data_IF_385379113545
#
_entry.id   IF_385379113545
#
_cell.length_a   1.000
_cell.length_b   1.000
_cell.length_c   1.000
_cell.angle_alpha   90.00
_cell.angle_beta   90.00
_cell.angle_gamma   90.00
#
_symmetry.space_group_name_H-M   'P 1'
#
loop_
_entity.id
_entity.type
_entity.pdbx_description
1 polymer ?
#
# COMPACT_ATOMS: atom_id res chain seq x y z
N UNK A 1 8.46 -23.55 -24.66
CA UNK A 1 7.31 -22.63 -25.01
C UNK A 1 6.84 -21.37 -25.07
N UNK A 2 7.21 -21.00 -26.36
CA UNK A 2 7.29 -19.54 -26.62
C UNK A 2 5.48 -18.87 -26.07
N UNK A 3 4.79 -19.12 -25.35
CA UNK A 3 3.05 -18.44 -24.85
C UNK A 3 4.12 -16.95 -24.47
N UNK A 4 3.31 -15.97 -25.96
CA UNK A 4 3.56 -14.75 -25.17
C UNK A 4 2.72 -14.29 -24.25
N UNK A 5 2.66 -13.73 -23.06
CA UNK A 5 2.21 -13.45 -21.78
C UNK A 5 0.90 -12.36 -22.17
N UNK A 6 0.03 -13.24 -21.82
CA UNK A 6 -1.39 -12.62 -21.97
C UNK A 6 -1.38 -11.36 -21.33
N UNK A 7 -0.45 -10.85 -20.01
CA UNK A 7 -1.17 -9.73 -19.66
C UNK A 7 -0.23 -8.68 -20.18
N UNK A 8 0.58 -8.87 -21.24
CA UNK A 8 1.08 -7.47 -21.86
C UNK A 8 0.62 -6.67 -22.65
N UNK A 9 -0.85 -7.48 -23.19
CA UNK A 9 -2.22 -7.38 -23.81
C UNK A 9 -2.92 -5.72 -23.23
N UNK A 10 -2.49 -5.57 -21.42
CA UNK A 10 -3.07 -4.56 -20.03
C UNK A 10 -1.92 -3.24 -21.07
N UNK A 11 -1.21 -3.42 -21.48
CA UNK A 11 0.30 -2.49 -21.66
C UNK A 11 0.01 -1.27 -22.13
N UNK A 12 -1.21 -1.59 -23.45
CA UNK A 12 -1.67 0.13 -23.96
C UNK A 12 -2.17 0.69 -23.05
N UNK A 13 -3.16 0.18 -21.96
CA UNK A 13 -4.13 1.04 -21.14
C UNK A 13 -2.85 2.20 -20.57
N UNK A 14 -1.47 2.06 -20.55
CA UNK A 14 -0.62 2.68 -19.98
C UNK A 14 0.55 3.89 -20.48
N UNK A 15 0.18 4.91 -21.19
CA UNK A 15 1.29 5.69 -21.96
C UNK A 15 2.39 5.87 -21.28
N UNK A 16 2.80 5.99 -20.54
CA UNK A 16 4.11 5.80 -19.95
C UNK A 16 5.27 4.62 -20.53
N UNK A 17 4.68 3.49 -20.45
CA UNK A 17 5.24 2.41 -21.07
C UNK A 17 5.45 2.62 -22.42
N UNK A 18 5.23 3.36 -23.12
CA UNK A 18 5.44 3.80 -24.25
C UNK A 18 7.15 4.27 -24.60
N UNK A 19 7.84 5.03 -23.85
CA UNK A 19 8.98 5.90 -23.77
C UNK A 19 9.61 5.40 -22.42
N UNK A 20 9.25 5.53 -21.54
CA UNK A 20 10.16 4.99 -20.30
C UNK A 20 9.97 3.23 -19.42
N UNK A 21 10.96 2.90 -19.36
CA UNK A 21 11.36 1.71 -18.55
C UNK A 21 10.84 1.98 -17.02
N UNK A 22 9.49 1.32 -17.11
CA UNK A 22 8.87 2.03 -15.86
C UNK A 22 8.92 0.77 -14.81
N UNK A 23 9.86 0.82 -13.58
CA UNK A 23 9.80 -0.66 -12.22
C UNK A 23 9.89 0.04 -11.09
N UNK A 24 8.72 1.21 -10.65
CA UNK A 24 8.82 1.72 -10.04
C UNK A 24 7.05 1.29 -9.18
N UNK A 25 6.31 0.57 -9.51
CA UNK A 25 4.78 0.78 -9.66
C UNK A 25 4.79 0.14 -7.69
N UNK A 26 5.90 0.22 -6.81
CA UNK A 26 5.86 0.10 -5.37
C UNK A 26 6.01 1.70 -4.97
N UNK A 27 6.26 2.51 -5.64
CA UNK A 27 6.08 4.13 -5.21
C UNK A 27 4.51 4.58 -5.93
N UNK A 28 4.44 4.92 -7.23
CA UNK A 28 4.05 5.01 -7.84
C UNK A 28 3.30 4.05 -9.11
N UNK A 29 2.43 3.57 -9.03
CA UNK A 29 1.20 2.85 -10.35
C UNK A 29 1.55 3.79 -11.46
N UNK A 30 1.74 3.23 -12.59
CA UNK A 30 1.83 3.65 -13.97
C UNK A 30 0.15 3.88 -14.18
N UNK A 31 -0.13 5.33 -14.68
CA UNK A 31 -1.47 5.90 -14.77
C UNK A 31 -2.06 5.57 -16.02
N UNK A 32 -3.35 4.75 -15.76
CA UNK A 32 -4.07 4.74 -16.89
C UNK A 32 -4.80 5.82 -17.47
N UNK A 33 -4.95 5.44 -19.35
CA UNK A 33 -4.66 6.62 -19.93
C UNK A 33 -6.75 6.97 -19.83
N UNK A 34 -7.48 6.08 -19.00
CA UNK A 34 -8.84 6.35 -19.29
C UNK A 34 -8.95 6.81 -17.59
N UNK A 35 -7.82 7.35 -16.97
CA UNK A 35 -7.89 8.02 -15.27
C UNK A 35 -8.41 9.85 -15.98
N UNK A 36 -7.44 9.83 -17.16
CA UNK A 36 -7.71 11.28 -17.82
C UNK A 36 -9.11 11.75 -18.17
N UNK A 37 -10.02 10.46 -18.78
CA UNK A 37 -10.97 10.90 -19.08
C UNK A 37 -12.49 11.08 -17.51
N UNK A 38 -11.83 10.30 -16.70
CA UNK A 38 -12.22 10.24 -15.12
C UNK A 38 -12.31 11.62 -14.58
N UNK A 39 -10.80 12.30 -15.06
CA UNK A 39 -10.75 13.51 -14.09
C UNK A 39 -11.82 14.64 -15.07
N UNK A 40 -11.31 14.37 -16.28
CA UNK A 40 -12.36 15.53 -17.00
C UNK A 40 -13.84 15.55 -16.90
N UNK A 41 -14.56 14.28 -16.40
CA UNK A 41 -15.38 13.82 -16.14
C UNK A 41 -15.88 14.81 -14.85
N UNK A 42 -15.57 14.67 -14.18
CA UNK A 42 -15.08 15.23 -12.74
C UNK A 42 -15.11 17.01 -13.00
N UNK A 43 -14.23 17.74 -13.75
CA UNK A 43 -13.74 18.85 -13.74
C UNK A 43 -15.58 19.51 -15.04
N UNK A 44 -15.75 18.56 -15.63
CA UNK A 44 -17.01 18.99 -16.56
C UNK A 44 -18.20 19.04 -15.59
N UNK A 45 -19.01 18.01 -14.75
CA UNK A 45 -19.76 18.12 -13.27
C UNK A 45 -19.56 19.20 -12.78
N UNK A 46 -18.88 19.66 -12.16
CA UNK A 46 -18.56 20.78 -11.45
C UNK A 46 -18.85 21.96 -11.90
N UNK A 47 -18.52 22.34 -12.97
CA UNK A 47 -18.31 23.58 -13.88
C UNK A 47 -19.79 23.50 -14.76
N UNK A 48 -20.57 22.54 -14.94
CA UNK A 48 -22.13 22.37 -15.38
C UNK A 48 -22.81 22.10 -14.55
N UNK A 49 -22.90 21.20 -13.55
CA UNK A 49 -24.18 21.08 -12.31
C UNK A 49 -23.83 21.90 -10.94
N UNK A 50 -22.18 22.28 -10.99
CA UNK A 50 -22.51 22.92 -9.31
C UNK A 50 -22.67 21.84 -8.29
N UNK A 51 -23.57 22.23 -7.26
CA UNK A 51 -24.05 21.77 -6.01
C UNK A 51 -24.62 20.47 -6.50
N UNK A 52 -25.39 20.45 -7.28
CA UNK A 52 -26.41 19.49 -8.09
C UNK A 52 -25.55 17.97 -8.47
N UNK A 53 -23.98 18.28 -8.89
CA UNK A 53 -23.31 17.01 -8.74
C UNK A 53 -23.50 15.66 -7.61
N UNK A 54 -23.18 16.56 -6.21
CA UNK A 54 -23.21 15.89 -5.09
C UNK A 54 -24.51 14.71 -5.35
N UNK A 55 -25.86 15.28 -5.48
CA UNK A 55 -27.21 14.38 -5.47
C UNK A 55 -27.11 13.09 -6.93
N UNK A 56 -26.21 13.69 -7.81
CA UNK A 56 -26.44 13.20 -9.01
C UNK A 56 -25.52 12.05 -9.22
N UNK A 57 -24.73 12.40 -8.77
CA UNK A 57 -22.71 11.50 -8.97
C UNK A 57 -21.60 11.01 -7.74
N UNK A 58 -21.85 12.22 -6.78
CA UNK A 58 -20.65 12.40 -6.30
C UNK A 58 -20.52 11.73 -4.63
N UNK A 59 -21.93 11.72 -4.33
CA UNK A 59 -22.30 10.94 -2.89
C UNK A 59 -22.19 9.66 -3.19
N UNK A 60 -22.29 9.14 -3.84
CA UNK A 60 -22.17 7.99 -3.97
C UNK A 60 -20.83 7.07 -4.25
N UNK A 61 -20.07 8.08 -4.96
CA UNK A 61 -18.92 7.48 -5.46
C UNK A 61 -17.77 6.99 -5.04
N UNK A 62 -17.42 7.63 -3.54
CA UNK A 62 -17.15 6.74 -2.72
C UNK A 62 -17.16 5.64 -2.26
N UNK A 63 -18.75 5.01 -1.91
CA UNK A 63 -19.29 3.87 -1.57
C UNK A 63 -19.31 2.87 -2.94
N UNK A 64 -19.26 3.23 -3.82
CA UNK A 64 -18.74 2.50 -5.48
C UNK A 64 -17.39 2.07 -5.37
N UNK A 65 -16.53 3.21 -5.64
CA UNK A 65 -15.38 2.91 -5.32
C UNK A 65 -14.93 1.88 -4.21
N UNK A 66 -14.89 1.85 -3.46
CA UNK A 66 -14.81 1.02 -1.83
C UNK A 66 -15.64 -0.52 -2.71
N UNK A 67 -16.70 -0.43 -2.91
CA UNK A 67 -17.24 -1.68 -3.48
C UNK A 67 -16.30 -2.70 -4.28
N UNK A 68 -15.52 -1.67 -5.33
CA UNK A 68 -14.63 -2.19 -6.16
C UNK A 68 -13.20 -2.66 -5.62
N UNK A 69 -12.98 -2.06 -4.53
CA UNK A 69 -11.51 -2.57 -3.68
C UNK A 69 -11.96 -3.49 -2.91
N UNK A 70 -12.74 -3.53 -2.17
CA UNK A 70 -13.55 -4.88 -1.23
C UNK A 70 -13.55 -6.33 -1.87
N UNK A 71 -13.25 -6.68 -2.69
CA UNK A 71 -13.18 -8.23 -3.29
C UNK A 71 -11.56 -8.21 -3.69
N UNK A 72 -10.74 -7.15 -3.93
CA UNK A 72 -9.94 -7.09 -4.31
C UNK A 72 -8.91 -7.31 -3.01
N UNK A 73 -9.67 -7.22 -1.66
CA UNK A 73 -8.76 -7.40 -0.70
C UNK A 73 -9.35 -8.14 0.49
N UNK A 74 -10.41 -9.10 -0.17
CA UNK A 74 -10.93 -10.52 0.45
C UNK A 74 -11.95 -10.39 1.26
N UNK A 75 -12.90 -8.76 1.00
CA UNK A 75 -13.04 -7.82 2.03
C UNK A 75 -15.03 -8.38 1.64
N UNK A 76 -15.63 -8.02 2.46
CA UNK A 76 -17.08 -8.33 2.31
C UNK A 76 -17.84 -6.94 1.88
N UNK A 77 -18.84 -6.69 1.12
CA UNK A 77 -19.62 -5.76 0.74
C UNK A 77 -19.85 -5.05 2.01
N UNK A 78 -19.23 -3.36 2.05
CA UNK A 78 -20.13 -2.14 3.03
C UNK A 78 -18.53 -2.42 4.34
N UNK A 79 -17.72 -3.43 4.07
CA UNK A 79 -16.89 -2.84 4.95
C UNK A 79 -15.51 -2.38 4.67
N UNK A 80 -15.85 -1.31 3.47
CA UNK A 80 -14.24 -0.61 3.22
C UNK A 80 -14.92 1.34 3.18
N UNK A 81 -14.13 1.76 3.48
CA UNK A 81 -14.73 3.12 2.93
C UNK A 81 -13.56 3.67 2.47
N UNK A 82 -13.47 4.69 1.87
CA UNK A 82 -12.46 5.68 0.93
C UNK A 82 -11.94 6.66 1.69
N UNK A 83 -10.27 7.20 2.42
CA UNK A 83 -9.98 7.94 2.72
C UNK A 83 -9.08 8.51 2.00
N UNK A 84 -8.53 9.49 2.52
CA UNK A 84 -7.89 11.02 1.78
C UNK A 84 -6.09 10.01 2.39
N UNK A 85 -5.67 9.46 3.10
CA UNK A 85 -4.47 9.31 3.06
C UNK A 85 -4.09 8.10 4.33
N UNK A 86 -3.34 7.45 4.33
CA UNK A 86 -3.12 6.23 5.01
C UNK A 86 -2.39 6.72 6.81
N UNK A 87 -2.29 7.83 6.77
CA UNK A 87 -1.86 8.45 8.57
C UNK A 87 -3.24 8.57 9.06
N UNK A 88 -4.64 9.49 8.33
CA UNK A 88 -5.66 9.37 8.68
C UNK A 88 -6.38 8.51 8.66
N UNK A 89 -6.54 7.54 7.86
CA UNK A 89 -7.56 6.46 8.12
C UNK A 89 -6.71 5.32 9.10
N UNK A 90 -5.66 5.55 9.72
CA UNK A 90 -5.13 4.45 10.41
C UNK A 90 -5.25 5.52 12.00
N UNK A 91 -5.47 6.55 11.67
CA UNK A 91 -5.64 7.99 13.26
C UNK A 91 -7.67 7.44 13.34
N UNK A 92 -7.96 7.38 12.56
CA UNK A 92 -9.29 7.47 12.43
C UNK A 92 -9.56 5.93 13.44
N UNK A 93 -9.15 4.99 12.54
CA UNK A 93 -9.68 3.65 13.76
C UNK A 93 -8.55 3.53 14.69
N UNK A 94 -7.33 4.03 15.13
CA UNK A 94 -6.94 4.26 16.49
C UNK A 94 -7.77 5.07 17.00
N UNK A 95 -8.84 6.06 17.24
CA UNK A 95 -9.41 6.96 17.89
C UNK A 95 -10.41 6.11 18.48
N UNK A 96 -10.78 4.65 17.68
CA UNK A 96 -11.75 4.22 18.42
C UNK A 96 -11.54 3.20 19.58
N UNK A 97 -9.87 3.05 19.81
CA UNK A 97 -9.51 1.84 20.05
C UNK A 97 -8.96 2.62 21.40
N UNK A 98 -8.85 2.18 23.14
CA UNK A 98 -8.82 2.50 24.04
C UNK A 98 -7.71 1.49 24.96
N UNK A 99 -6.54 1.92 25.00
CA UNK A 99 -5.92 0.97 26.10
C UNK A 99 -7.05 0.91 27.60
N UNK A 100 -7.03 -0.68 27.66
CA UNK A 100 -7.66 -0.41 28.95
C UNK A 100 -6.64 -1.10 30.16
N UNK A 101 -6.83 -1.12 31.47
CA UNK A 101 -6.40 -1.72 32.82
C UNK A 101 -4.96 -1.69 31.82
N UNK A 102 -4.31 -3.36 32.18
CA UNK A 102 -2.35 -3.51 32.07
C UNK A 102 -2.67 -3.54 29.77
N UNK A 103 -3.64 -3.49 29.22
CA UNK A 103 -3.65 -3.24 28.26
C UNK A 103 -2.90 -1.86 27.38
N UNK A 104 -1.76 -1.99 27.87
CA UNK A 104 -1.13 -0.23 27.25
C UNK A 104 0.46 -0.71 26.07
N UNK A 105 0.35 -1.71 25.51
CA UNK A 105 1.64 -1.87 24.81
C UNK A 105 0.96 -1.97 22.95
N UNK A 106 1.67 -1.23 22.35
CA UNK A 106 1.68 -0.79 20.88
C UNK A 106 2.65 -1.91 20.10
N UNK A 107 2.56 -2.79 19.04
CA UNK A 107 3.52 -3.63 18.92
C UNK A 107 3.50 -2.93 17.60
N UNK A 108 4.43 -3.17 17.14
CA UNK A 108 5.12 -2.61 15.68
C UNK A 108 6.11 -3.40 15.04
N UNK A 109 7.08 -3.03 13.98
CA UNK A 109 8.51 -3.01 13.72
C UNK A 109 8.97 -1.77 13.44
N UNK A 110 10.45 -1.81 13.29
CA UNK A 110 11.15 -0.98 12.98
C UNK A 110 11.42 -0.48 11.41
N UNK A 111 11.24 -1.58 10.47
CA UNK A 111 10.44 -1.53 8.98
C UNK A 111 9.17 -1.23 8.48
N UNK A 112 8.30 -0.53 9.53
CA UNK A 112 6.62 -0.23 8.47
C UNK A 112 7.57 1.04 8.26
N UNK A 113 6.56 1.58 7.23
CA UNK A 113 6.57 2.81 6.79
C UNK A 113 6.65 4.28 7.80
N UNK A 114 7.11 5.57 8.15
CA UNK A 114 7.83 5.84 8.77
C UNK A 114 6.68 6.79 9.39
N UNK A 115 5.66 7.13 8.28
CA UNK A 115 4.58 8.43 8.88
C UNK A 115 3.22 7.61 9.86
N UNK A 116 3.24 6.32 10.02
CA UNK A 116 2.67 5.07 10.64
C UNK A 116 3.42 4.88 11.81
N UNK A 117 4.73 4.63 12.04
CA UNK A 117 5.46 4.87 13.37
C UNK A 117 5.38 6.34 14.37
N UNK A 118 5.68 7.66 13.56
CA UNK A 118 5.17 8.70 14.02
C UNK A 118 3.58 8.68 14.57
N UNK A 119 2.96 8.19 13.91
CA UNK A 119 1.52 7.93 14.77
C UNK A 119 1.46 7.32 15.58
N UNK A 120 2.06 6.40 15.83
CA UNK A 120 1.80 5.41 16.86
C UNK A 120 2.66 5.40 18.01
N UNK A 121 3.94 6.69 18.04
CA UNK A 121 4.56 7.52 18.65
C UNK A 121 3.78 8.15 19.31
N UNK A 122 2.95 8.89 18.55
CA UNK A 122 2.32 10.62 19.47
C UNK A 122 1.23 9.62 20.20
N UNK A 123 0.00 8.77 19.73
CA UNK A 123 -0.90 8.10 20.50
C UNK A 123 -0.78 7.17 21.49
N UNK A 124 1.11 6.56 21.16
CA UNK A 124 1.31 6.22 22.69
C UNK A 124 2.02 7.15 23.82
N UNK A 125 1.86 8.29 23.42
CA UNK A 125 2.34 9.27 24.18
C UNK A 125 1.33 10.17 24.87
N UNK A 126 0.11 9.97 23.87
CA UNK A 126 -1.00 10.76 24.51
C UNK A 126 -1.89 9.85 25.29
N UNK A 127 -1.77 7.85 25.20
CA UNK A 127 -2.62 7.84 25.94
C UNK A 127 -1.77 6.87 26.89
N UNK A 128 -0.63 7.07 27.02
CA UNK A 128 0.49 6.64 28.21
C UNK A 128 0.76 5.32 27.87
N UNK A 129 0.74 4.77 26.78
CA UNK A 129 0.84 3.33 26.07
C UNK A 129 1.89 3.37 25.84
N UNK A 130 3.16 1.88 25.90
CA UNK A 130 4.38 1.65 25.24
C UNK A 130 4.76 1.17 24.20
N UNK A 131 5.41 2.12 23.42
CA UNK A 131 5.50 1.70 22.30
C UNK A 131 6.81 0.30 21.90
N UNK A 132 6.23 -0.83 21.52
CA UNK A 132 7.39 -1.71 22.02
C UNK A 132 7.46 -2.07 20.12
N UNK A 133 8.82 -1.31 19.31
CA UNK A 133 9.32 -2.34 17.82
C UNK A 133 10.16 -3.22 18.00
N UNK A 134 9.64 -4.10 17.36
CA UNK A 134 10.44 -5.76 16.58
C UNK A 134 11.49 -5.36 15.93
N UNK A 135 12.27 -5.35 16.44
CA UNK A 135 13.71 -5.02 15.23
C UNK A 135 14.23 -6.44 14.14
N UNK A 136 14.64 -6.24 13.38
CA UNK A 136 14.44 -7.35 12.36
C UNK A 136 15.97 -7.80 13.03
N UNK A 137 16.48 -9.21 13.13
CA UNK A 137 17.83 -9.57 13.49
C UNK A 137 18.52 -9.11 12.16
N UNK A 138 20.08 -9.38 12.84
CA UNK A 138 21.11 -9.04 11.62
C UNK A 138 21.01 -10.35 10.84
N UNK A 139 21.11 -9.74 9.49
CA UNK A 139 21.19 -10.91 8.31
C UNK A 139 19.99 -10.93 7.71
N UNK A 140 19.27 -10.94 8.20
CA UNK A 140 17.70 -10.97 7.56
C UNK A 140 17.59 -9.33 7.13
N UNK A 141 15.92 -10.09 6.48
CA UNK A 141 15.32 -8.77 5.58
C UNK A 141 14.10 -8.37 5.97
N UNK A 142 13.60 -9.06 7.14
CA UNK A 142 12.53 -9.24 7.62
C UNK A 142 12.58 -9.56 9.02
N UNK A 143 11.51 -9.05 9.99
CA UNK A 143 11.10 -9.78 11.25
C UNK A 143 10.45 -11.05 10.91
N UNK A 144 10.96 -11.89 11.87
CA UNK A 144 10.49 -13.39 11.84
C UNK A 144 9.16 -13.36 12.30
N UNK A 145 7.88 -13.88 11.84
CA UNK A 145 6.71 -14.23 12.20
C UNK A 145 6.39 -14.76 13.57
N UNK A 146 7.78 -15.49 14.20
CA UNK A 146 7.78 -16.04 15.87
C UNK A 146 8.09 -15.04 16.55
N UNK A 147 9.18 -14.39 16.32
CA UNK A 147 9.64 -12.93 17.20
C UNK A 147 7.79 -12.21 17.23
N UNK A 148 7.56 -12.06 16.38
CA UNK A 148 5.93 -11.07 16.44
C UNK A 148 5.14 -11.93 17.43
N UNK A 149 4.88 -12.89 17.18
CA UNK A 149 3.87 -13.73 17.87
C UNK A 149 4.16 -13.83 19.81
N UNK A 150 5.33 -13.79 19.81
CA UNK A 150 6.38 -13.92 21.15
C UNK A 150 6.42 -12.46 21.77
N UNK A 151 6.17 -11.52 20.78
CA UNK A 151 5.96 -9.37 21.24
C UNK A 151 4.32 -9.13 21.80
N UNK A 152 3.62 -10.24 21.04
CA UNK A 152 2.02 -9.88 21.07
C UNK A 152 1.45 -11.15 22.17
N UNK A 153 1.04 -9.99 23.61
CA UNK A 153 0.84 -10.70 24.85
C UNK A 153 -0.53 -10.06 25.29
N UNK A 154 -1.09 -10.62 26.17
CA UNK A 154 -2.46 -9.81 27.00
C UNK A 154 -1.95 -8.39 27.27
N UNK A 155 -0.71 -7.83 27.80
CA UNK A 155 -0.59 -6.46 27.48
C UNK A 155 -0.71 -5.64 26.23
N UNK A 156 -0.92 -6.30 25.11
CA UNK A 156 -1.02 -5.44 23.88
C UNK A 156 -2.00 -5.21 23.38
N UNK A 157 -2.35 -4.28 23.61
CA UNK A 157 -3.69 -3.11 23.14
C UNK A 157 -3.78 -3.27 21.30
N UNK A 158 -2.71 -2.62 20.80
CA UNK A 158 -2.95 -2.73 19.50
C UNK A 158 -1.30 -3.56 18.78
N UNK A 159 -1.78 -3.72 17.41
CA UNK A 159 -0.67 -4.19 16.69
C UNK A 159 -0.95 -3.46 15.36
N UNK A 160 0.26 -2.86 15.19
CA UNK A 160 0.00 -1.60 13.57
C UNK A 160 1.23 -2.56 13.20
N UNK A 161 1.33 -3.52 11.89
CA UNK A 161 2.44 -4.21 10.81
C UNK A 161 1.91 -3.78 9.84
N UNK A 162 3.03 -3.31 8.98
CA UNK A 162 2.64 -3.96 7.57
C UNK A 162 2.82 -5.49 7.11
N UNK A 163 1.50 -5.76 6.29
CA UNK A 163 1.35 -6.82 5.53
C UNK A 163 2.84 -7.55 4.70
N UNK A 164 3.16 -6.39 3.95
CA UNK A 164 4.62 -6.48 3.02
C UNK A 164 5.16 -5.20 3.28
N UNK A 165 6.84 -5.44 3.74
CA UNK A 165 7.20 -4.30 3.81
C UNK A 165 7.81 -3.09 2.78
N UNK A 166 7.98 -2.07 3.33
CA UNK A 166 8.08 -1.01 2.28
C UNK A 166 9.49 -1.28 1.40
N UNK A 167 10.48 -1.61 2.37
CA UNK A 167 11.59 -1.11 2.13
C UNK A 167 12.64 -2.85 1.38
N UNK A 168 12.16 -4.10 1.59
CA UNK A 168 12.64 -5.14 1.91
C UNK A 168 11.68 -6.21 1.06
N UNK A 169 10.44 -5.33 1.00
CA UNK A 169 9.08 -6.45 0.11
C UNK A 169 9.04 -7.66 1.22
N UNK A 170 9.40 -7.79 2.24
CA UNK A 170 9.29 -8.82 3.09
C UNK A 170 7.76 -9.41 3.29
N UNK A 171 7.28 -10.15 3.12
CA UNK A 171 5.90 -10.87 3.60
C UNK A 171 5.90 -11.55 4.87
N UNK A 172 4.90 -10.95 5.67
CA UNK A 172 4.70 -11.54 6.89
C UNK A 172 3.16 -12.15 7.22
N UNK A 173 3.54 -13.48 8.17
CA UNK A 173 2.39 -14.46 7.71
C UNK A 173 0.65 -13.28 8.98
N UNK A 174 0.01 -12.78 8.28
CA UNK A 174 -0.90 -11.82 8.56
C UNK A 174 -2.00 -13.16 9.47
N UNK A 175 -1.96 -14.33 8.40
CA UNK A 175 -3.20 -15.09 9.32
C UNK A 175 -2.67 -15.50 10.84
N UNK A 176 -1.04 -15.40 10.74
CA UNK A 176 -0.81 -16.18 11.87
C UNK A 176 -0.84 -15.09 13.29
N UNK A 177 -0.22 -13.79 12.82
CA UNK A 177 -0.49 -12.28 13.61
C UNK A 177 -2.22 -12.42 13.82
N UNK A 178 -3.12 -12.19 12.85
CA UNK A 178 -4.62 -11.85 13.29
C UNK A 178 -4.70 -12.97 14.42
N UNK A 179 -4.83 -14.35 13.93
CA UNK A 179 -5.16 -15.49 15.53
C UNK A 179 -4.36 -15.02 16.42
N UNK A 180 -3.09 -14.36 16.29
CA UNK A 180 -2.65 -14.40 17.99
C UNK A 180 -3.26 -13.00 18.65
N UNK A 181 -3.53 -11.71 17.65
CA UNK A 181 -3.88 -10.86 18.26
C UNK A 181 -5.38 -11.14 18.90
N UNK A 182 -6.30 -12.02 17.98
CA UNK A 182 -7.54 -12.68 18.83
C UNK A 182 -7.14 -13.25 20.44
N UNK A 183 -6.10 -14.39 20.24
CA UNK A 183 -5.93 -15.19 21.14
C UNK A 183 -5.68 -14.71 23.06
N UNK A 184 -4.69 -13.07 22.46
CA UNK A 184 -4.17 -12.48 23.32
C UNK A 184 -5.23 -11.03 23.58
N UNK A 185 -6.13 -10.81 22.82
CA UNK A 185 -7.45 -9.44 22.43
C UNK A 185 -6.43 -8.23 21.85
N UNK A 186 -5.90 -8.29 21.77
CA UNK A 186 -5.00 -7.03 21.05
C UNK A 186 -5.54 -6.92 19.48
N UNK A 187 -5.75 -5.56 19.09
CA UNK A 187 -6.32 -4.79 17.71
C UNK A 187 -5.63 -4.89 16.88
N UNK A 188 -5.38 -5.78 15.78
CA UNK A 188 -4.73 -5.19 14.86
C UNK A 188 -5.36 -4.63 13.79
N UNK A 189 -4.58 -3.56 13.41
CA UNK A 189 -4.14 -2.54 12.09
C UNK A 189 -3.10 -3.40 11.13
N UNK A 190 -3.62 -3.63 10.00
CA UNK A 190 -2.68 -4.30 8.95
C UNK A 190 -2.46 -3.11 8.20
N UNK A 191 -1.29 -2.41 7.81
CA UNK A 191 -0.93 -1.96 6.51
C UNK A 191 -0.85 -2.73 5.22
N UNK A 192 -1.38 -2.85 4.23
CA UNK A 192 -1.46 -3.65 3.14
C UNK A 192 -1.22 -2.73 1.83
N UNK A 193 -0.63 -1.74 1.82
CA UNK A 193 -0.46 -0.77 0.76
C UNK A 193 0.78 -1.34 0.16
N UNK A 194 1.55 -2.04 0.55
CA UNK A 194 2.49 -2.78 -0.91
C UNK A 194 2.34 -4.35 -1.05
N UNK A 195 0.54 -4.70 -0.18
CA UNK A 195 0.52 -5.71 -1.13
C UNK A 195 -0.63 -5.78 -1.74
N UNK A 196 -1.54 -5.15 -1.64
CA UNK A 196 -3.01 -5.14 -1.96
C UNK A 196 -2.90 -4.57 -3.59
N UNK A 197 -2.85 -5.25 -4.99
CA UNK A 197 -2.78 -5.34 -6.14
C UNK A 197 -1.67 -6.36 -6.98
N UNK A 198 -1.21 -6.85 -5.80
CA UNK A 198 0.71 -7.66 -6.59
C UNK A 198 0.40 -8.08 -5.92
N UNK A 199 0.34 -8.76 -4.25
CA UNK A 199 -0.16 -10.17 -3.72
C UNK A 199 -1.12 -10.36 -3.12
N UNK A 200 -1.95 -11.29 -3.13
CA UNK A 200 -3.36 -11.62 -2.76
C UNK A 200 -3.64 -11.62 -1.20
N UNK A 201 -4.40 -10.89 -0.71
CA UNK A 201 -5.33 -10.25 0.35
C UNK A 201 -6.50 -10.65 0.75
N UNK A 202 -6.43 -11.36 1.45
CA UNK A 202 -7.96 -11.93 2.27
C UNK A 202 -8.16 -11.97 3.33
N UNK A 203 -8.49 -10.34 3.77
CA UNK A 203 -8.67 -9.54 5.39
C UNK A 203 -9.89 -10.37 6.20
N UNK A 204 -11.00 -10.42 5.38
CA UNK A 204 -11.74 -11.36 6.01
C UNK A 204 -11.55 -12.58 6.75
N UNK A 205 -10.87 -13.51 5.70
CA UNK A 205 -10.42 -15.12 6.14
C UNK A 205 -9.28 -15.13 7.13
N UNK A 206 -8.44 -14.05 7.62
CA UNK A 206 -7.68 -14.14 7.94
C UNK A 206 -8.08 -13.19 9.43
N UNK A 207 -8.94 -12.93 9.26
CA UNK A 207 -9.86 -12.25 10.54
C UNK A 207 -8.89 -11.11 11.34
N UNK A 208 -8.63 -10.33 10.42
CA UNK A 208 -7.62 -8.55 10.39
C UNK A 208 -9.14 -7.71 11.18
N UNK A 209 -8.89 -6.91 12.04
CA UNK A 209 -9.23 -6.12 12.65
C UNK A 209 -10.00 -4.92 11.55
N UNK A 210 -8.89 -4.51 11.82
CA UNK A 210 -8.59 -3.32 10.75
C UNK A 210 -7.78 -3.48 9.73
N UNK A 211 -7.64 -2.89 8.20
CA UNK A 211 -6.70 -2.73 7.42
C UNK A 211 -6.72 -1.46 6.53
N UNK A 212 -5.64 -0.83 6.25
CA UNK A 212 -5.58 0.35 5.51
C UNK A 212 -4.24 0.39 4.40
N UNK A 213 -4.62 0.94 3.39
CA UNK A 213 -3.69 0.76 2.11
C UNK A 213 -3.85 1.42 1.13
N UNK A 214 -3.44 1.67 0.30
CA UNK A 214 -4.01 3.09 -0.91
C UNK A 214 -3.95 2.59 -2.30
N UNK A 215 -4.66 3.02 -3.54
CA UNK A 215 -4.68 3.00 -4.51
C UNK A 215 -3.53 3.75 -5.92
N UNK A 216 -2.66 4.50 -4.95
CA UNK A 216 -1.45 5.29 -5.10
C UNK A 216 -0.42 3.77 -6.27
N UNK A 217 -0.39 2.96 -5.27
CA UNK A 217 0.73 1.48 -6.02
C UNK A 217 0.28 0.95 -7.25
N UNK A 218 0.39 -0.38 -6.75
CA UNK A 218 0.27 -1.35 -7.04
C UNK A 218 -1.44 -1.35 -7.89
N UNK A 219 -2.12 -0.72 -7.36
CA UNK A 219 -3.77 -1.01 -7.63
C UNK A 219 -4.25 0.75 -8.83
N UNK A 220 -3.16 1.42 -9.05
CA UNK A 220 -3.16 2.30 -10.61
C UNK A 220 -3.27 3.32 -10.38
N UNK A 221 -4.24 3.77 -9.16
CA UNK A 221 -5.38 4.90 -9.35
C UNK A 221 -4.88 6.17 -8.34
N UNK A 222 -3.74 6.34 -8.43
CA UNK A 222 -3.23 7.51 -8.08
C UNK A 222 -3.28 7.81 -6.57
N UNK A 223 -2.35 9.59 -6.18
CA UNK A 223 -2.46 9.94 -4.86
C UNK A 223 -4.06 9.85 -4.33
N UNK A 224 -4.35 10.14 -3.06
CA UNK A 224 -5.40 10.78 -2.24
C UNK A 224 -6.43 9.66 -2.41
N UNK A 225 -6.37 8.58 -3.10
CA UNK A 225 -7.04 7.31 -2.33
C UNK A 225 -6.51 6.49 -2.31
N UNK A 226 -6.98 6.40 -0.53
CA UNK A 226 -6.83 5.27 0.27
C UNK A 226 -8.28 4.43 1.03
N UNK A 227 -7.59 3.21 1.01
CA UNK A 227 -9.13 2.74 1.81
C UNK A 227 -8.55 2.13 3.56
N UNK A 228 -9.99 2.57 4.00
CA UNK A 228 -9.99 1.69 5.59
C UNK A 228 -10.91 0.25 5.13
N UNK A 229 -10.01 -0.70 5.50
CA UNK A 229 -11.63 -2.11 5.80
C UNK A 229 -11.69 -2.00 7.39
N UNK A 230 -12.22 -2.37 7.73
CA UNK A 230 -12.63 -2.49 9.15
C UNK A 230 -13.52 -3.76 9.06
N UNK A 231 -13.26 -5.22 9.84
CA UNK A 231 -13.95 -6.25 9.88
C UNK A 231 -15.95 -6.03 10.26
N UNK A 232 -16.52 -6.69 9.48
CA UNK A 232 -18.00 -6.02 10.32
C UNK A 232 -18.40 -6.15 11.76
N UNK A 233 -17.86 -7.17 11.56
CA UNK A 233 -18.38 -7.84 13.10
C UNK A 233 -17.75 -7.08 14.48
N UNK A 234 -16.71 -6.60 13.92
CA UNK A 234 -15.73 -5.64 15.01
C UNK A 234 -16.39 -3.84 14.86
N UNK A 235 -16.67 -3.72 13.49
CA UNK A 235 -16.97 -2.53 13.24
C UNK A 235 -18.38 -1.53 14.20
N UNK A 236 -19.17 -2.64 14.61
CA UNK A 236 -20.72 -2.13 15.37
C UNK A 236 -19.87 -1.53 16.95
N UNK A 237 -19.02 -2.40 17.32
CA UNK A 237 -18.11 -2.05 18.76
C UNK A 237 -17.51 -0.77 18.77
N UNK A 238 -16.79 -0.09 17.06
CA UNK A 238 -16.17 0.78 17.25
C UNK A 238 -16.62 2.09 17.47
N UNK A 239 -16.35 3.34 17.95
CA UNK A 239 -16.55 4.76 17.85
C UNK A 239 -15.72 5.40 17.88
N UNK A 240 -15.31 5.89 16.00
CA UNK A 240 -14.31 7.18 16.49
C UNK A 240 -14.28 8.08 16.49
N UNK A 241 -13.25 8.56 17.84
CA UNK A 241 -13.18 10.36 18.36
C UNK A 241 -13.08 10.80 16.92
N UNK A 242 -12.15 10.77 15.91
CA UNK A 242 -12.29 11.59 14.92
C UNK A 242 -13.25 11.01 13.60
N UNK A 243 -14.07 11.55 13.64
CA UNK A 243 -15.69 11.37 12.84
C UNK A 243 -16.39 12.46 12.30
N UNK A 244 -17.31 12.53 11.55
CA UNK A 244 -17.89 13.71 10.95
C UNK A 244 -19.08 13.40 10.37
N UNK A 245 -19.66 14.46 9.78
CA UNK A 245 -21.39 14.39 9.20
C UNK A 245 -21.47 13.19 8.59
N UNK A 246 -20.36 13.45 7.17
CA UNK A 246 -20.22 11.73 6.66
C UNK A 246 -20.71 10.83 7.31
N UNK A 247 -20.37 10.29 8.21
CA UNK A 247 -20.17 8.88 9.31
C UNK A 247 -22.19 8.67 9.87
N UNK A 248 -22.99 9.59 9.62
CA UNK A 248 -23.76 9.71 10.09
C UNK A 248 -24.95 8.83 9.05
N UNK A 249 -25.92 7.96 9.49
CA UNK A 249 -26.76 7.79 8.58
C UNK A 249 -27.68 8.08 7.69
N UNK A 250 -27.99 9.82 8.27
CA UNK A 250 -29.02 10.72 7.35
C UNK A 250 -28.19 11.73 7.92
N UNK A 251 -26.86 11.82 6.76
CA UNK A 251 -25.86 13.14 6.76
C UNK A 251 -27.03 14.53 6.27
N UNK A 252 -27.20 14.45 5.43
CA UNK A 252 -28.31 15.83 5.22
C UNK A 252 -29.68 16.17 6.21
N UNK A 253 -29.73 15.38 6.79
CA UNK A 253 -31.04 15.74 8.31
C UNK A 253 -30.02 16.86 9.27
N UNK A 254 -28.84 17.04 9.20
CA UNK A 254 -27.68 17.98 10.04
C UNK A 254 -28.09 17.89 11.55
N UNK A 255 -28.36 16.54 11.95
CA UNK A 255 -28.83 16.37 13.19
C UNK A 255 -27.53 17.07 14.30
N UNK A 256 -28.29 18.25 15.67
CA UNK A 256 -27.04 17.82 16.05
C UNK A 256 -26.92 16.47 17.33
N UNK A 257 -25.47 16.57 17.87
CA UNK A 257 -25.10 15.44 18.93
C UNK A 257 -26.33 14.71 19.72
N UNK A 258 -26.67 14.05 20.54
CA UNK A 258 -25.46 12.97 20.16
C UNK A 258 -25.45 11.98 18.93
N UNK A 259 -23.92 11.67 18.65
CA UNK A 259 -24.01 11.29 16.94
C UNK A 259 -24.92 9.47 17.45
N UNK A 260 -25.19 9.72 16.04
CA UNK A 260 -25.76 8.42 15.12
C UNK A 260 -24.65 7.74 14.45
N UNK A 261 -24.37 6.22 14.07
CA UNK A 261 -23.17 6.01 13.70
C UNK A 261 -24.36 4.84 12.39
N UNK A 262 -23.42 5.01 11.15
CA UNK A 262 -23.86 4.14 9.98
C UNK A 262 -23.34 3.15 10.54
N UNK A 263 -23.89 1.82 9.96
CA UNK A 263 -23.88 0.30 10.53
C UNK A 263 -22.60 0.00 9.24
N UNK A 264 -21.80 0.52 8.71
CA UNK A 264 -21.15 -0.20 7.99
C UNK A 264 -19.63 0.72 8.56
N UNK A 265 -18.79 0.47 7.09
CA UNK A 265 -17.63 1.38 7.66
C UNK A 265 -17.85 2.80 7.05
N UNK A 266 -18.67 3.14 6.43
CA UNK A 266 -18.78 4.63 6.70
C UNK A 266 -18.40 5.16 7.85
N UNK A 267 -18.87 4.78 8.91
CA UNK A 267 -18.85 5.42 10.30
C UNK A 267 -17.73 5.77 10.34
N UNK A 268 -16.43 4.86 9.85
CA UNK A 268 -15.34 5.85 9.76
C UNK A 268 -14.84 7.04 9.06
N UNK A 269 -16.46 7.45 8.17
CA UNK A 269 -16.16 9.00 7.57
C UNK A 269 -15.72 9.98 7.94
N UNK A 270 -15.57 11.01 7.54
CA UNK A 270 -15.05 12.61 8.43
C UNK A 270 -15.95 13.27 7.89
N UNK A 271 -15.35 14.52 6.82
CA UNK A 271 -15.81 15.48 5.85
C UNK A 271 -16.00 14.81 4.85
N UNK A 272 -16.16 15.78 3.89
CA UNK A 272 -16.40 15.88 2.19
C UNK A 272 -14.98 15.14 1.79
N UNK A 273 -15.86 14.12 0.59
CA UNK A 273 -14.70 13.30 0.42
C UNK A 273 -13.88 14.02 -0.65
N UNK A 274 -12.54 13.23 -0.93
CA UNK A 274 -12.10 13.63 -2.10
C UNK A 274 -12.54 13.26 -3.67
N UNK A 275 -13.59 13.71 -4.16
CA UNK A 275 -13.81 13.36 -5.26
C UNK A 275 -13.15 13.17 -6.37
N UNK A 276 -12.40 14.17 -6.87
CA UNK A 276 -11.47 13.77 -8.40
C UNK A 276 -10.55 12.94 -7.92
N UNK A 277 -9.93 12.43 -6.85
CA UNK A 277 -8.99 11.13 -6.72
C UNK A 277 -9.64 10.06 -6.84
N UNK A 278 -11.03 10.10 -6.39
CA UNK A 278 -11.94 8.75 -6.96
C UNK A 278 -12.11 8.30 -7.97
N UNK A 279 -12.67 9.58 -8.94
CA UNK A 279 -12.80 9.09 -10.72
C UNK A 279 -11.29 8.69 -11.44
N UNK A 280 -10.08 9.47 -10.80
CA UNK A 280 -8.97 8.82 -11.06
C UNK A 280 -8.07 7.18 -10.65
N UNK A 281 -8.89 6.53 -9.35
CA UNK A 281 -8.79 5.36 -8.98
C UNK A 281 -9.36 4.19 -9.81
N UNK A 282 -10.93 4.51 -10.10
CA UNK A 282 -11.57 3.49 -10.56
C UNK A 282 -10.95 3.24 -11.70
N UNK A 283 -10.89 3.43 -13.04
CA UNK A 283 -9.76 2.87 -13.84
C UNK A 283 -9.15 1.85 -13.68
N UNK A 284 -8.02 2.03 -12.78
CA UNK A 284 -6.70 1.02 -12.70
C UNK A 284 -7.05 -0.15 -11.55
N UNK A 285 -8.56 0.14 -10.89
CA UNK A 285 -9.08 -0.53 -9.72
C UNK A 285 -9.94 -2.00 -10.86
N UNK A 286 -10.90 -1.43 -11.66
CA UNK A 286 -11.66 -2.04 -12.58
C UNK A 286 -10.74 -3.14 -13.79
N UNK A 287 -8.79 -2.44 -14.53
CA UNK A 287 -8.33 -3.49 -15.19
C UNK A 287 -7.51 -3.97 -14.02
N UNK A 288 -7.37 -4.04 -12.93
CA UNK A 288 -7.27 -5.25 -11.77
C UNK A 288 -8.35 -6.00 -11.35
N UNK A 289 -9.61 -5.65 -11.23
CA UNK A 289 -10.19 -6.51 -11.41
C UNK A 289 -10.42 -7.61 -12.49
N UNK A 290 -10.34 -7.31 -13.43
CA UNK A 290 -10.57 -7.94 -14.96
C UNK A 290 -9.57 -8.69 -14.88
N UNK A 291 -8.04 -8.70 -14.36
CA UNK A 291 -7.01 -9.48 -14.91
C UNK A 291 -7.24 -10.58 -13.81
N UNK A 292 -7.36 -10.51 -12.24
CA UNK A 292 -7.94 -10.61 -11.26
C UNK A 292 -6.43 -11.42 -10.69
N UNK A 293 -6.25 -10.69 -8.99
CA UNK A 293 -4.38 -10.77 -8.20
C UNK A 293 -4.14 -11.81 -8.84
N UNK A 294 -4.79 -13.35 -8.40
CA UNK A 294 -3.80 -14.22 -8.22
C UNK A 294 -3.42 -14.27 -9.77
N UNK A 295 -3.64 -13.71 -11.04
CA UNK A 295 -2.70 -13.98 -12.28
C UNK A 295 -1.52 -13.06 -12.29
N UNK A 296 -2.26 -11.34 -11.45
CA UNK A 296 -0.93 -10.88 -11.36
C UNK A 296 0.26 -11.21 -10.17
N UNK A 297 -0.61 -12.22 -9.47
CA UNK A 297 0.87 -12.12 -8.29
C UNK A 297 1.83 -13.46 -8.89
N UNK A 298 1.10 -14.56 -9.68
CA UNK A 298 1.78 -15.37 -10.29
C UNK A 298 2.80 -14.83 -11.51
N UNK A 299 2.88 -13.57 -12.35
CA UNK A 299 3.49 -12.62 -13.23
C UNK A 299 4.39 -12.37 -12.03
N UNK A 300 4.19 -11.65 -11.02
CA UNK A 300 5.26 -10.71 -10.16
C UNK A 300 6.12 -11.70 -9.53
N UNK A 301 5.68 -12.86 -9.29
CA UNK A 301 6.36 -13.88 -8.58
C UNK A 301 7.91 -14.42 -9.68
N UNK A 302 6.79 -14.83 -10.87
CA UNK A 302 8.41 -14.79 -12.09
C UNK A 302 9.23 -13.57 -12.16
N UNK A 303 8.83 -12.86 -12.28
CA UNK A 303 9.21 -11.75 -12.53
C UNK A 303 10.49 -11.31 -11.82
N UNK A 304 9.95 -11.44 -10.42
CA UNK A 304 10.53 -10.49 -9.11
C UNK A 304 12.07 -12.10 -8.95
N UNK A 305 11.22 -13.14 -8.82
CA UNK A 305 12.14 -14.57 -8.61
C UNK A 305 13.42 -14.63 -9.51
N UNK A 306 13.03 -14.29 -11.40
CA UNK A 306 13.86 -13.96 -12.07
C UNK A 306 14.75 -12.59 -12.11
N UNK A 307 14.46 -11.98 -11.29
CA UNK A 307 15.37 -10.53 -10.94
C UNK A 307 16.18 -10.93 -10.01
N UNK A 308 15.60 -11.64 -9.23
CA UNK A 308 16.59 -11.60 -8.16
C UNK A 308 17.48 -12.96 -8.55
N UNK A 309 17.38 -14.15 -9.11
CA UNK A 309 18.41 -14.57 -9.24
C UNK A 309 19.86 -13.98 -10.27
N UNK A 310 18.99 -13.27 -11.25
CA UNK A 310 20.12 -12.62 -12.38
C UNK A 310 20.62 -11.44 -11.69
N UNK A 311 20.34 -10.77 -10.60
CA UNK A 311 21.36 -9.66 -9.51
C UNK A 311 21.91 -10.67 -9.01
N UNK A 312 22.05 -11.32 -8.33
CA UNK A 312 23.07 -12.62 -7.80
C UNK A 312 23.91 -13.54 -9.03
N UNK A 313 23.52 -13.27 -9.54
CA UNK A 313 24.44 -14.05 -11.00
C UNK A 313 25.35 -13.11 -11.19
N UNK A 314 25.22 -11.66 -11.40
CA UNK A 314 25.94 -10.98 -11.85
C UNK A 314 26.95 -10.17 -10.52
N UNK A 315 26.73 -10.32 -9.50
CA UNK A 315 27.36 -10.48 -8.27
C UNK A 315 26.55 -9.52 -7.34
N UNK A 316 25.51 -8.91 -7.65
CA UNK A 316 24.76 -7.99 -6.81
C UNK A 316 24.40 -8.69 -5.53
N UNK A 317 24.33 -8.10 -4.45
CA UNK A 317 23.36 -8.30 -3.11
C UNK A 317 22.05 -8.10 -3.57
N UNK A 318 21.22 -8.78 -2.53
CA UNK A 318 19.85 -8.38 -2.64
C UNK A 318 19.54 -8.18 -1.48
N UNK A 319 18.34 -6.96 -0.87
CA UNK A 319 18.15 -7.07 0.49
C UNK A 319 16.63 -7.17 0.94
N UNK A 320 16.18 -7.97 -0.06
CA UNK A 320 14.90 -8.77 0.08
C UNK A 320 14.72 -10.23 0.18
N UNK A 321 13.98 -10.65 0.49
CA UNK A 321 13.46 -12.55 0.72
C UNK A 321 14.04 -13.36 -0.37
N UNK A 322 15.04 -14.31 -0.62
CA UNK A 322 15.53 -14.53 -1.41
C UNK A 322 14.35 -15.76 -2.49
N UNK A 323 13.18 -16.33 -1.85
CA UNK A 323 12.12 -16.59 -2.21
C UNK A 323 10.74 -15.95 -2.64
N UNK A 324 10.27 -16.23 -4.07
CA UNK A 324 9.13 -15.60 -4.08
C UNK A 324 7.57 -15.00 -3.36
N UNK A 325 7.64 -16.38 -2.42
CA UNK A 325 6.82 -16.72 -1.42
C UNK A 325 6.95 -16.11 -0.41
N UNK A 326 8.45 -15.17 0.07
CA UNK A 326 8.12 -14.31 1.20
C UNK A 326 8.76 -13.32 0.83
N UNK A 327 8.45 -13.00 -0.91
CA UNK A 327 8.83 -11.52 -1.57
C UNK A 327 7.74 -10.95 -2.03
N UNK A 328 7.24 -9.79 -1.97
CA UNK A 328 6.15 -8.95 -2.55
C UNK A 328 6.90 -9.21 -4.27
N UNK A 329 6.27 -7.50 -4.36
CA UNK A 329 6.40 -6.98 -6.34
C UNK A 329 7.71 -6.48 -6.22
N UNK A 330 8.40 -6.17 -5.37
CA UNK A 330 9.96 -5.24 -5.58
C UNK A 330 11.18 -6.37 -5.34
N UNK A 331 11.92 -6.48 -5.55
CA UNK A 331 13.85 -6.83 -5.55
C UNK A 331 14.15 -5.47 -5.22
N UNK A 332 15.06 -5.40 -3.96
CA UNK A 332 15.85 -4.59 -3.67
C UNK A 332 17.30 -4.71 -3.93
N UNK A 333 17.97 -3.97 -4.63
CA UNK A 333 19.76 -4.56 -5.22
C UNK A 333 20.77 -3.69 -4.93
N UNK A 334 21.21 -4.22 -3.94
CA UNK A 334 22.55 -3.19 -3.21
C UNK A 334 23.64 -3.40 -3.86
N UNK A 335 23.19 -2.42 -5.23
CA UNK A 335 24.85 -1.96 -5.78
C UNK A 335 25.50 -1.04 -5.14
N UNK A 336 26.71 -1.03 -5.97
CA UNK A 336 28.06 -0.16 -5.56
C UNK A 336 27.37 1.20 -5.90
N UNK A 337 27.74 2.43 -4.94
CA UNK A 337 26.83 3.89 -5.72
C UNK A 337 25.65 3.76 -6.04
N UNK A 338 24.70 2.77 -5.16
CA UNK A 338 23.21 2.57 -5.58
C UNK A 338 22.07 3.61 -5.99
N UNK A 339 22.67 5.18 -4.81
CA UNK A 339 22.05 6.30 -4.96
C UNK A 339 22.36 6.81 -6.57
N UNK A 340 23.70 7.07 -6.98
CA UNK A 340 24.04 7.49 -8.10
C UNK A 340 23.76 6.56 -9.08
N UNK A 341 24.14 5.33 -9.09
CA UNK A 341 23.44 4.82 -9.86
C UNK A 341 21.27 4.59 -10.14
N UNK A 342 20.94 4.90 -9.45
CA UNK A 342 19.70 4.92 -9.50
C UNK A 342 19.53 6.48 -10.07
N UNK A 343 20.05 7.73 -9.87
CA UNK A 343 19.89 9.00 -10.30
C UNK A 343 19.98 8.88 -12.15
N UNK A 344 21.52 8.03 -12.16
CA UNK A 344 21.44 7.66 -13.93
C UNK A 344 20.76 6.97 -14.66
N UNK A 345 20.23 5.78 -13.92
CA UNK A 345 19.08 5.01 -14.35
C UNK A 345 17.82 5.79 -14.57
N UNK A 346 17.58 6.62 -13.92
CA UNK A 346 16.12 7.98 -14.20
C UNK A 346 16.65 8.54 -15.24
N UNK A 347 17.61 9.36 -15.79
CA UNK A 347 18.22 9.86 -16.37
C UNK A 347 18.08 9.41 -17.60
N UNK A 348 18.02 7.88 -17.73
CA UNK A 348 18.05 7.25 -18.95
C UNK A 348 16.65 6.39 -19.22
N UNK A 349 15.55 6.86 -19.01
CA UNK A 349 14.08 6.52 -18.70
C UNK A 349 14.27 5.30 -18.21
N UNK A 350 14.72 4.67 -16.83
CA UNK A 350 14.63 3.46 -16.32
C UNK A 350 14.49 3.93 -14.73
N UNK A 351 12.67 4.26 -14.58
CA UNK A 351 12.39 4.85 -13.25
C UNK A 351 12.68 3.32 -12.55
N UNK A 352 12.97 3.65 -11.31
CA UNK A 352 13.46 2.91 -10.08
C UNK A 352 13.37 3.55 -9.10
N UNK A 353 13.84 3.42 -7.85
CA UNK A 353 14.31 4.41 -6.76
C UNK A 353 15.59 3.92 -5.68
N UNK A 354 15.77 4.70 -4.66
CA UNK A 354 16.99 4.41 -4.24
C UNK A 354 16.43 4.46 -2.59
N UNK A 355 16.92 3.23 -1.68
CA UNK A 355 16.66 3.74 -0.32
C UNK A 355 17.66 3.10 0.77
N UNK A 356 18.24 4.58 1.58
CA UNK A 356 19.54 4.22 1.84
C UNK A 356 19.23 2.84 3.02
N UNK A 357 20.61 1.62 3.00
CA UNK A 357 20.97 0.46 3.60
C UNK A 357 19.96 -0.37 3.26
N UNK A 358 19.00 -0.33 2.15
CA UNK A 358 18.39 -1.58 1.51
C UNK A 358 18.52 -1.41 -0.41
N UNK A 359 18.88 -0.65 -0.73
CA UNK A 359 19.76 -0.48 -1.99
C UNK A 359 18.88 -0.05 -3.22
N UNK A 360 18.71 0.10 -4.58
CA UNK A 360 17.79 -0.06 -5.46
C UNK A 360 16.36 -1.32 -5.53
N UNK A 361 15.48 -0.24 -5.78
CA UNK A 361 14.31 -1.06 -5.62
C UNK A 361 13.83 -1.08 -6.60
N UNK A 362 13.25 -1.95 -7.69
CA UNK A 362 13.09 -2.79 -8.76
C UNK A 362 11.83 -3.62 -8.63
N UNK A 363 10.37 -2.70 -9.18
CA UNK A 363 8.92 -3.18 -8.69
C UNK A 363 8.69 -3.34 -9.96
N UNK A 364 8.52 -4.51 -10.91
CA UNK A 364 7.74 -4.58 -12.29
C UNK A 364 6.68 -4.53 -12.01
N UNK A 365 5.42 -4.61 -12.57
CA UNK A 365 4.33 -5.04 -12.28
C UNK A 365 3.53 -5.73 -13.49
N UNK A 366 2.06 -6.39 -13.66
CA UNK A 366 1.39 -7.08 -15.02
C UNK A 366 1.96 -6.59 -15.82
N UNK A 367 2.16 -5.06 -16.31
CA UNK A 367 2.34 -4.23 -17.71
C UNK A 367 3.43 -4.46 -18.03
N UNK A 368 4.58 -5.14 -17.13
CA UNK A 368 6.28 -5.14 -17.30
C UNK A 368 6.23 -6.35 -17.94
N UNK A 369 7.28 -6.43 -19.13
CA UNK A 369 8.30 -7.64 -19.72
C UNK A 369 9.61 -8.06 -19.00
N UNK A 370 9.94 -9.04 -19.12
CA UNK A 370 10.88 -9.48 -18.12
C UNK A 370 12.26 -8.72 -19.37
N UNK A 371 11.95 -8.39 -20.51
CA UNK A 371 13.30 -7.07 -21.04
C UNK A 371 13.75 -6.05 -20.95
N UNK A 372 12.44 -5.55 -19.89
CA UNK A 372 12.57 -4.41 -19.51
C UNK A 372 13.25 -4.14 -18.16
N UNK A 373 12.97 -5.94 -17.42
CA UNK A 373 14.03 -5.79 -15.83
C UNK A 373 15.31 -6.31 -16.65
N UNK A 374 15.50 -6.91 -17.54
CA UNK A 374 17.29 -6.90 -17.99
C UNK A 374 17.37 -6.04 -18.34
N UNK A 375 17.11 -4.96 -18.77
CA UNK A 375 17.21 -3.93 -19.39
C UNK A 375 18.16 -3.31 -17.92
N UNK A 376 17.19 -3.08 -17.17
CA UNK A 376 17.56 -2.53 -15.61
C UNK A 376 18.67 -2.86 -15.63
N UNK A 377 19.27 -4.30 -15.44
CA UNK A 377 20.25 -5.12 -14.51
C UNK A 377 21.48 -4.27 -15.77
N UNK A 378 21.29 -4.55 -16.97
CA UNK A 378 22.54 -4.07 -17.90
C UNK A 378 22.89 -2.80 -17.80
N UNK A 379 21.80 -1.99 -17.31
CA UNK A 379 22.25 -0.47 -17.18
C UNK A 379 23.09 -0.51 -15.68
N UNK A 380 22.80 -1.02 -14.54
CA UNK A 380 23.42 -0.80 -13.37
C UNK A 380 25.24 -1.14 -14.15
N UNK A 381 24.94 -2.74 -14.51
CA UNK A 381 26.35 -2.83 -14.82
C UNK A 381 27.30 -2.12 -15.71
N UNK A 382 26.61 -1.38 -16.91
CA UNK A 382 27.20 -0.65 -17.63
C UNK A 382 27.25 0.94 -16.49
N UNK A 383 26.60 1.38 -16.06
CA UNK A 383 26.62 2.25 -15.26
C UNK A 383 27.85 2.46 -14.33
N UNK A 384 27.67 0.70 -13.33
CA UNK A 384 29.39 0.73 -12.59
C UNK A 384 30.76 0.69 -13.41
N UNK A 385 30.46 -0.35 -14.56
CA UNK A 385 31.57 -0.11 -15.61
C UNK A 385 32.49 1.46 -16.03
N UNK A 386 31.22 2.13 -16.54
CA UNK A 386 31.64 3.72 -17.02
C UNK A 386 31.70 4.57 -16.05
N UNK A 387 31.66 4.43 -14.73
CA UNK A 387 31.51 5.21 -13.96
C UNK A 387 30.51 6.35 -14.35
N UNK A 388 29.72 6.39 -14.68
CA UNK A 388 28.86 7.09 -15.19
C UNK A 388 27.40 7.94 -13.99
N UNK A 389 27.34 7.36 -12.67
CA UNK A 389 26.98 7.67 -11.89
C UNK A 389 27.88 8.80 -11.13
N UNK A 390 28.66 8.83 -11.34
CA UNK A 390 29.85 10.06 -11.11
C UNK A 390 29.35 11.62 -11.20
N UNK A 391 28.34 11.49 -12.48
CA UNK A 391 27.62 12.80 -12.87
C UNK A 391 26.55 13.29 -11.89
N UNK A 392 26.59 12.47 -11.15
CA UNK A 392 25.27 12.79 -10.19
C UNK A 392 26.08 12.47 -8.73
N UNK A 393 27.27 13.03 -8.51
CA UNK A 393 28.06 12.47 -7.02
C UNK A 393 27.87 14.41 -6.64
N UNK A 394 26.84 14.08 -5.42
CA UNK A 394 26.31 15.20 -4.21
C UNK A 394 25.85 16.45 -5.08
N UNK A 395 24.21 16.24 -4.64
CA UNK A 395 23.86 17.39 -4.46
C UNK A 395 23.39 16.92 -3.05
N UNK A 396 23.73 17.63 -2.06
CA UNK A 396 23.18 17.72 -0.76
C UNK A 396 21.70 17.77 -0.63
N UNK A 397 21.39 17.18 -0.25
CA UNK A 397 19.49 16.91 0.10
C UNK A 397 18.55 16.17 -0.91
N UNK A 398 18.07 15.11 -0.15
CA UNK A 398 16.70 14.39 -0.40
C UNK A 398 16.28 14.17 -2.37
N UNK A 399 16.56 13.49 -2.39
CA UNK A 399 15.74 12.76 -3.54
C UNK A 399 14.22 12.17 -3.37
N UNK A 400 13.46 13.24 -4.15
CA UNK A 400 12.49 13.17 -4.14
C UNK A 400 11.83 11.59 -5.02
N UNK A 401 12.50 10.86 -4.98
CA UNK A 401 11.88 9.32 -5.67
C UNK A 401 12.80 8.66 -4.70
#
# INVERSE_FOLDING_TARGET
MNGQDPLLAYRDHFPILDSTTYLISNSLGAMPREAAAGLARYAELWATRGVRAWAEEWWDLGTRVADTVAPLLGAPPGSVSMQPSTTLATAVVLSAVRPTGERRKVVTTDLHFPSILYLLEGWCREHGAALEMVRREAGTWGVSTQRLLEAIDRSTAVVALSHVEFATAWIHDAAALARRCRETGAFLVLDVFQSAGVVPVALHDWGVDAAVGGCLKWLCGGPGNVFLYVDPDRAFELEPAITGWAAHPAPFAFEPPPMRWRPDAGRFLNGTPQVSALYAAAPGLEILRQIGIERVRAKSARLTQRLFDQARRRGFACSCAATAERRGGAVAIDAPQGEGVARELLARDIVVDYRPGFGIRVAPHFYNSWEECERCLDAIEEILATRSFERHASVDGASPT
#
